data_IF_804297421864
#
_entry.id   IF_804297421864
#
_cell.length_a   1.000
_cell.length_b   1.000
_cell.length_c   1.000
_cell.angle_alpha   90.00
_cell.angle_beta   90.00
_cell.angle_gamma   90.00
#
_symmetry.space_group_name_H-M   'P 1'
#
loop_
_entity.id
_entity.type
_entity.pdbx_description
1 polymer ?
#
# COMPACT_ATOMS: atom_id res chain seq x y z
N UNK A 1 -4.06 7.32 26.27
CA UNK A 1 -4.62 6.76 24.72
C UNK A 1 -4.77 7.72 23.65
N UNK A 2 -3.66 7.91 22.84
CA UNK A 2 -3.97 8.71 21.90
C UNK A 2 -5.05 8.92 21.39
N UNK A 3 -5.42 10.63 21.03
CA UNK A 3 -6.78 10.82 20.84
C UNK A 3 -7.18 10.45 19.11
N UNK A 4 -5.74 10.24 18.61
CA UNK A 4 -6.01 9.15 16.73
C UNK A 4 -5.01 8.39 16.77
N UNK A 5 -5.14 7.05 16.36
CA UNK A 5 -4.04 6.15 16.02
C UNK A 5 -4.23 5.66 14.66
N UNK A 6 -3.63 5.59 13.65
CA UNK A 6 -3.12 6.11 12.24
C UNK A 6 -2.01 4.90 12.01
N UNK A 7 -2.33 3.70 11.38
CA UNK A 7 -1.16 2.84 10.64
C UNK A 7 -1.23 3.34 9.10
N UNK A 8 -0.05 3.73 8.67
CA UNK A 8 0.37 3.79 7.35
C UNK A 8 1.01 2.65 6.85
N UNK A 9 1.24 2.59 5.29
CA UNK A 9 1.66 2.41 4.20
C UNK A 9 1.60 3.20 2.88
N UNK A 10 2.55 4.22 2.58
CA UNK A 10 3.22 4.90 1.58
C UNK A 10 3.72 4.03 0.35
N UNK A 11 2.70 2.86 0.08
CA UNK A 11 3.02 2.56 -1.74
C UNK A 11 2.91 3.02 -2.66
N UNK A 12 4.17 3.18 -3.58
CA UNK A 12 4.49 4.17 -4.79
C UNK A 12 3.22 4.55 -5.61
N UNK A 13 2.13 3.03 -5.74
CA UNK A 13 1.11 2.99 -6.44
C UNK A 13 -0.18 3.49 -5.60
N UNK A 14 -0.22 3.34 -4.32
CA UNK A 14 -1.34 4.29 -3.44
C UNK A 14 -0.86 4.33 -1.91
N UNK A 15 -0.59 5.33 -1.62
CA UNK A 15 -0.95 5.20 -0.12
C UNK A 15 -1.81 5.12 0.52
N UNK A 16 -1.73 4.55 1.66
CA UNK A 16 -2.71 3.36 2.86
C UNK A 16 -2.84 4.02 3.73
N UNK A 17 -3.87 3.83 4.95
CA UNK A 17 -3.59 4.43 6.19
C UNK A 17 -5.37 3.96 6.66
N UNK A 18 -5.36 3.36 7.38
CA UNK A 18 -6.18 3.10 8.68
C UNK A 18 -6.16 3.63 10.27
N UNK A 19 -7.31 4.08 10.45
CA UNK A 19 -7.53 5.03 11.38
C UNK A 19 -8.58 4.72 11.99
N UNK A 20 -8.38 5.18 13.41
CA UNK A 20 -9.64 5.53 14.80
C UNK A 20 -8.93 6.53 15.40
N UNK A 21 -10.64 7.37 15.90
CA UNK A 21 -10.38 7.90 17.15
C UNK A 21 -10.58 7.53 18.45
N UNK A 22 -10.44 8.30 19.71
CA UNK A 22 -11.20 7.54 20.86
C UNK A 22 -11.98 7.68 21.11
N UNK A 23 -12.71 7.62 20.23
CA UNK A 23 -14.77 7.88 20.40
C UNK A 23 -15.14 6.66 20.64
N UNK A 24 -15.23 6.66 21.78
CA UNK A 24 -15.95 4.85 22.27
C UNK A 24 -15.35 3.74 21.79
N UNK A 25 -16.23 3.23 20.62
CA UNK A 25 -15.72 2.26 19.68
C UNK A 25 -14.90 2.26 19.02
N UNK A 26 -14.04 1.06 18.76
CA UNK A 26 -13.28 0.53 17.85
C UNK A 26 -14.23 0.58 16.20
N UNK A 27 -13.52 1.89 15.26
CA UNK A 27 -14.15 1.73 14.29
C UNK A 27 -12.83 2.06 13.69
N UNK A 28 -12.56 1.31 12.60
CA UNK A 28 -11.47 1.61 11.74
C UNK A 28 -12.07 2.17 10.23
N UNK A 29 -11.58 3.68 10.09
CA UNK A 29 -11.72 3.86 8.76
C UNK A 29 -10.15 4.04 7.73
N UNK A 30 -10.70 3.70 7.02
CA UNK A 30 -9.75 3.65 5.53
C UNK A 30 -9.77 5.12 4.78
N UNK A 31 -8.33 5.55 5.07
CA UNK A 31 -7.77 6.72 4.09
C UNK A 31 -7.12 6.00 2.76
N UNK A 32 -7.21 6.64 1.44
CA UNK A 32 -6.61 6.68 0.37
C UNK A 32 -5.54 7.90 0.08
N UNK A 33 -4.59 7.71 -0.67
CA UNK A 33 -3.88 9.29 -1.02
C UNK A 33 -3.19 8.43 -2.13
N UNK A 34 -3.05 9.39 -3.27
CA UNK A 34 -2.21 9.39 -4.22
C UNK A 34 -0.85 9.39 -3.80
N UNK A 35 0.30 8.84 -4.64
CA UNK A 35 1.74 8.64 -4.33
C UNK A 35 2.52 9.98 -4.44
N UNK A 36 1.89 10.43 -5.25
CA UNK A 36 2.72 11.72 -5.49
C UNK A 36 3.16 12.97 -4.59
N UNK A 37 4.32 13.22 -4.44
CA UNK A 37 4.54 15.02 -3.75
C UNK A 37 5.28 15.59 -4.32
N UNK A 38 5.07 16.94 -4.36
CA UNK A 38 5.92 17.63 -5.02
C UNK A 38 6.27 19.27 -3.82
N UNK A 39 7.43 19.33 -3.81
CA UNK A 39 7.52 20.91 -3.52
C UNK A 39 7.41 21.81 -4.66
N UNK A 40 6.93 22.64 -3.96
CA UNK A 40 6.24 23.75 -4.65
C UNK A 40 6.20 25.18 -3.67
N UNK A 41 6.48 26.17 -4.42
CA UNK A 41 6.20 27.55 -3.94
C UNK A 41 5.12 28.00 -3.22
N UNK A 42 5.30 28.53 -2.55
CA UNK A 42 4.02 29.32 -1.41
C UNK A 42 3.08 29.86 -2.29
N UNK A 43 3.64 30.64 -3.56
CA UNK A 43 2.95 31.31 -4.22
C UNK A 43 1.29 30.23 -5.21
N UNK A 44 2.19 29.58 -5.74
CA UNK A 44 1.58 27.99 -6.45
C UNK A 44 0.16 27.88 -5.38
N UNK A 45 0.31 27.66 -4.33
CA UNK A 45 -0.48 27.41 -3.26
C UNK A 45 -1.58 28.34 -3.09
N UNK A 46 -1.20 29.62 -3.17
CA UNK A 46 -2.28 31.09 -3.17
C UNK A 46 -2.48 30.61 -4.24
N UNK A 47 -2.26 30.69 -5.31
CA UNK A 47 -2.88 30.70 -6.58
C UNK A 47 -3.75 29.61 -6.63
N UNK A 48 -3.73 28.13 -6.22
CA UNK A 48 -4.56 27.38 -6.48
C UNK A 48 -5.78 27.76 -5.01
N UNK A 49 -5.34 27.86 -4.04
CA UNK A 49 -6.02 28.39 -2.53
C UNK A 49 -7.69 29.78 -3.49
N UNK A 50 -6.81 30.62 -4.49
CA UNK A 50 -7.26 31.83 -4.98
C UNK A 50 -8.79 31.16 -5.88
N UNK A 51 -8.24 30.45 -6.87
CA UNK A 51 -8.61 29.98 -8.08
C UNK A 51 -9.84 28.53 -7.90
N UNK A 52 -9.50 27.70 -6.76
CA UNK A 52 -10.15 26.57 -6.82
C UNK A 52 -11.93 26.65 -6.74
N UNK A 53 -12.60 25.99 -7.05
CA UNK A 53 -13.85 25.87 -7.03
C UNK A 53 -14.72 24.51 -6.35
N UNK A 54 -15.54 25.01 -5.14
CA UNK A 54 -15.70 23.64 -4.48
C UNK A 54 -15.04 23.41 -3.60
N UNK A 55 -15.75 22.34 -2.95
CA UNK A 55 -15.41 21.74 -1.64
C UNK A 55 -14.86 20.37 -1.60
N UNK A 56 -13.49 20.08 -2.01
CA UNK A 56 -12.99 18.75 -2.41
C UNK A 56 -12.44 18.18 -0.95
N UNK A 57 -12.26 16.46 -0.64
CA UNK A 57 -12.14 16.16 0.44
C UNK A 57 -10.71 16.75 1.02
N UNK A 58 -10.47 16.86 2.13
CA UNK A 58 -9.12 17.24 2.36
C UNK A 58 -7.72 16.42 1.88
N UNK A 59 -8.02 15.14 1.62
CA UNK A 59 -7.13 14.21 1.24
C UNK A 59 -6.91 14.71 -0.32
N UNK A 60 -8.04 14.35 -1.18
CA UNK A 60 -8.12 15.19 -2.47
C UNK A 60 -7.48 16.66 -3.13
N UNK A 61 -7.49 17.77 -1.80
CA UNK A 61 -6.54 18.95 -2.10
C UNK A 61 -5.72 18.78 -0.79
N UNK A 62 -4.98 17.84 -0.42
CA UNK A 62 -3.90 18.27 0.56
C UNK A 62 -2.61 18.57 0.02
N UNK A 63 -2.36 20.29 1.35
CA UNK A 63 -1.11 20.73 0.62
C UNK A 63 -0.63 20.82 2.39
N UNK A 64 0.83 21.15 2.42
CA UNK A 64 1.20 21.11 3.75
C UNK A 64 1.98 22.05 3.74
N UNK A 65 2.13 23.12 4.61
CA UNK A 65 3.64 23.88 5.20
C UNK A 65 3.85 23.24 6.52
N UNK A 66 5.97 22.98 6.30
CA UNK A 66 5.80 23.04 7.57
C UNK A 66 7.55 23.47 7.04
N UNK A 67 7.86 24.32 8.60
CA UNK A 67 9.07 25.05 8.01
C UNK A 67 8.80 26.11 6.85
N UNK A 68 9.38 26.85 6.12
CA UNK A 68 9.67 27.61 5.00
C UNK A 68 9.28 26.63 3.73
N UNK A 69 8.75 25.23 3.47
CA UNK A 69 8.41 24.61 2.62
C UNK A 69 7.27 24.06 2.24
N UNK A 70 6.19 24.48 0.87
CA UNK A 70 5.16 23.97 0.89
C UNK A 70 5.13 22.61 0.08
N UNK A 71 4.86 21.77 -0.02
CA UNK A 71 4.00 20.49 -0.31
C UNK A 71 2.55 20.09 -0.81
N UNK A 72 2.60 20.31 -2.24
CA UNK A 72 1.55 19.18 -2.64
C UNK A 72 1.51 18.07 -2.40
N UNK A 73 0.40 17.08 -1.76
CA UNK A 73 0.35 16.06 -2.13
C UNK A 73 -1.20 15.48 -2.61
N UNK A 74 -0.74 13.97 -3.29
CA UNK A 74 -2.31 12.77 -3.26
C UNK A 74 -2.13 13.69 -4.74
N UNK A 75 -3.35 13.32 -5.21
CA UNK A 75 -4.59 14.39 -5.90
C UNK A 75 -4.22 15.44 -6.65
N UNK A 76 -4.11 16.36 -5.42
CA UNK A 76 -3.86 17.58 -5.44
C UNK A 76 -1.94 18.14 -6.76
N UNK A 77 -1.16 17.29 -6.17
CA UNK A 77 0.04 17.40 -6.64
C UNK A 77 -0.38 16.23 -8.03
N UNK A 78 -0.97 15.29 -8.24
CA UNK A 78 -1.16 14.52 -9.30
C UNK A 78 -1.73 15.52 -10.28
N UNK A 79 -2.70 16.08 -10.26
CA UNK A 79 -3.98 16.80 -11.23
C UNK A 79 -3.50 18.72 -11.37
N UNK A 80 -2.98 19.14 -10.76
CA UNK A 80 -2.67 20.51 -10.55
C UNK A 80 -1.48 20.82 -10.90
N UNK A 81 -0.55 19.64 -10.16
CA UNK A 81 1.19 19.98 -10.39
C UNK A 81 2.07 18.72 -11.43
N UNK A 82 0.93 18.31 -11.95
CA UNK A 82 1.42 17.22 -12.96
C UNK A 82 2.58 16.23 -12.59
N UNK A 83 2.78 15.84 -11.40
CA UNK A 83 3.63 15.38 -10.65
C UNK A 83 3.52 13.68 -10.98
N UNK A 84 4.79 12.94 -11.57
CA UNK A 84 5.10 12.17 -11.95
C UNK A 84 5.14 11.12 -10.86
N UNK A 85 5.08 9.84 -10.89
CA UNK A 85 5.46 8.72 -9.48
C UNK A 85 7.09 9.17 -9.16
N UNK A 86 7.16 9.26 -8.04
CA UNK A 86 8.56 8.98 -7.68
C UNK A 86 8.89 7.71 -7.73
N UNK A 87 9.84 7.02 -7.98
CA UNK A 87 9.87 5.74 -8.02
C UNK A 87 11.39 5.21 -7.68
N UNK A 88 12.19 6.35 -7.91
CA UNK A 88 13.81 6.57 -7.44
C UNK A 88 14.28 7.15 -6.36
N UNK A 89 12.79 8.06 -5.45
CA UNK A 89 13.32 8.24 -4.35
C UNK A 89 13.56 7.83 -2.97
N UNK A 90 14.20 7.64 -2.05
CA UNK A 90 14.17 6.76 -0.91
C UNK A 90 12.53 7.49 -0.57
N UNK A 91 11.39 6.34 0.10
CA UNK A 91 10.26 6.15 0.43
C UNK A 91 10.11 7.12 1.46
N UNK A 92 11.16 7.15 2.80
CA UNK A 92 11.27 7.85 3.75
C UNK A 92 11.34 9.66 3.46
N UNK A 93 11.40 9.82 2.56
CA UNK A 93 11.55 11.61 1.92
C UNK A 93 10.03 11.96 1.74
N UNK A 94 9.72 11.38 1.20
CA UNK A 94 8.37 11.20 0.51
C UNK A 94 7.14 10.98 1.55
N UNK A 95 7.69 10.13 2.68
CA UNK A 95 6.93 9.70 3.50
C UNK A 95 6.35 10.92 4.70
N UNK A 96 7.28 11.98 5.08
CA UNK A 96 7.04 12.74 5.57
C UNK A 96 5.87 13.78 5.35
N UNK A 97 5.92 14.34 4.25
CA UNK A 97 4.70 15.05 3.51
C UNK A 97 3.48 14.50 3.89
N UNK A 98 3.29 12.88 3.45
CA UNK A 98 2.07 12.57 2.84
C UNK A 98 1.88 12.21 4.26
N UNK A 99 2.53 11.88 5.63
CA UNK A 99 2.27 11.42 6.78
C UNK A 99 1.82 12.71 7.39
N UNK A 100 1.85 13.98 7.09
CA UNK A 100 1.25 15.53 7.38
C UNK A 100 -0.22 15.42 6.90
N UNK A 101 0.34 14.95 5.54
CA UNK A 101 -1.28 15.48 4.51
C UNK A 101 -2.41 14.58 5.23
N UNK A 102 -1.66 13.16 5.67
CA UNK A 102 -2.70 12.30 6.02
C UNK A 102 -3.61 12.59 7.41
N UNK A 103 -2.18 12.98 8.30
CA UNK A 103 -2.97 13.38 9.61
C UNK A 103 -3.79 14.66 9.71
N UNK A 104 -3.55 15.82 8.87
CA UNK A 104 -4.67 16.49 8.93
C UNK A 104 -5.30 16.41 7.70
N UNK A 105 -5.90 15.60 7.10
CA UNK A 105 -7.02 14.82 6.54
C UNK A 105 -7.69 14.13 7.39
N UNK A 106 -7.39 13.48 8.10
CA UNK A 106 -7.75 12.96 9.52
C UNK A 106 -8.78 14.61 10.21
N UNK A 107 -7.50 15.04 11.22
CA UNK A 107 -8.02 16.49 11.55
C UNK A 107 -9.60 17.41 10.78
N UNK A 108 -9.46 17.37 9.42
CA UNK A 108 -10.52 17.77 9.38
C UNK A 108 -11.45 17.13 8.87
N UNK A 109 -11.79 15.74 8.51
CA UNK A 109 -12.60 14.64 8.87
C UNK A 109 -13.34 14.44 9.86
N UNK A 110 -12.32 14.77 11.07
CA UNK A 110 -13.27 14.82 12.29
C UNK A 110 -13.47 15.22 13.08
N UNK A 111 -13.26 17.05 12.85
CA UNK A 111 -12.94 17.86 13.69
C UNK A 111 -12.39 18.39 14.52
N UNK A 112 -11.52 17.64 14.61
CA UNK A 112 -10.14 17.19 15.68
C UNK A 112 -10.03 19.00 15.76
N UNK A 113 -8.96 19.15 17.00
CA UNK A 113 -9.07 20.49 17.80
C UNK A 113 -8.11 20.88 16.90
N UNK A 114 -6.77 22.02 16.62
CA UNK A 114 -5.45 22.10 16.35
C UNK A 114 -4.41 21.75 16.68
N UNK A 115 -4.89 21.22 18.14
CA UNK A 115 -3.89 20.66 19.29
C UNK A 115 -4.54 18.93 19.99
N UNK A 116 -3.77 17.75 18.89
CA UNK A 116 -4.34 16.87 19.70
C UNK A 116 -3.13 15.45 20.11
N UNK A 117 -3.15 14.14 20.36
CA UNK A 117 -2.19 13.59 20.26
C UNK A 117 -2.29 12.11 19.22
N UNK A 118 -1.49 11.87 19.07
CA UNK A 118 -0.98 10.80 17.43
C UNK A 118 -0.26 9.71 18.13
N UNK A 119 -1.06 8.46 17.97
CA UNK A 119 -0.42 6.89 17.64
C UNK A 119 -0.07 6.86 16.28
N UNK A 120 1.37 7.10 15.88
CA UNK A 120 1.57 6.50 14.27
C UNK A 120 2.28 5.26 14.18
N UNK A 121 1.88 4.40 13.56
CA UNK A 121 2.69 3.52 12.68
C UNK A 121 2.63 3.10 11.35
N UNK A 122 3.80 3.38 10.93
CA UNK A 122 4.51 2.80 9.03
C UNK A 122 5.10 2.04 8.93
N UNK A 123 4.92 1.25 7.44
CA UNK A 123 5.38 0.42 7.11
C UNK A 123 7.04 0.82 5.73
N UNK A 124 8.01 0.32 6.13
CA UNK A 124 9.18 0.90 5.40
C UNK A 124 9.53 -0.85 4.84
N UNK A 125 10.39 -0.11 3.30
CA UNK A 125 11.02 -1.18 3.08
C UNK A 125 12.30 -1.46 3.78
N UNK A 126 12.54 -2.82 3.68
CA UNK A 126 13.58 -3.43 4.69
C UNK A 126 15.05 -2.80 4.28
N UNK A 127 15.39 -2.44 3.76
CA UNK A 127 16.67 -1.46 3.31
C UNK A 127 16.49 -0.24 3.61
N UNK A 128 15.31 0.57 3.65
CA UNK A 128 15.11 1.77 4.79
C UNK A 128 14.70 1.76 6.11
N UNK A 129 14.36 0.00 7.02
CA UNK A 129 14.19 0.08 8.20
C UNK A 129 15.41 0.90 9.12
N UNK A 130 16.77 0.49 8.66
CA UNK A 130 17.39 2.01 9.56
C UNK A 130 17.27 2.85 9.85
N UNK A 131 16.79 3.54 8.86
CA UNK A 131 16.25 4.80 8.63
C UNK A 131 15.03 5.61 9.83
N UNK A 132 14.58 4.35 10.57
CA UNK A 132 13.59 4.32 11.09
C UNK A 132 13.47 5.35 12.54
N UNK A 133 14.99 5.72 13.60
CA UNK A 133 15.27 6.66 14.25
C UNK A 133 15.12 7.89 13.78
N UNK A 134 15.96 8.32 12.57
CA UNK A 134 15.96 9.50 11.60
C UNK A 134 14.28 9.74 11.41
N UNK A 135 13.77 9.03 10.91
CA UNK A 135 12.38 9.17 10.50
C UNK A 135 11.46 9.68 11.44
N UNK A 136 11.72 9.36 12.74
CA UNK A 136 11.06 9.42 14.09
C UNK A 136 11.51 10.97 14.45
N UNK A 137 12.30 10.86 14.77
CA UNK A 137 13.14 12.65 15.16
C UNK A 137 12.45 13.53 13.86
N UNK A 138 12.53 13.57 12.91
CA UNK A 138 12.16 14.35 11.55
C UNK A 138 10.50 14.62 11.45
N UNK A 139 9.34 13.56 11.52
CA UNK A 139 8.32 13.41 11.97
C UNK A 139 7.65 13.94 12.74
N UNK A 140 8.14 13.64 14.17
CA UNK A 140 7.88 14.13 15.39
C UNK A 140 7.55 15.75 15.18
N UNK A 141 9.33 16.17 14.54
CA UNK A 141 9.57 17.72 14.96
C UNK A 141 8.41 18.12 13.80
N UNK A 142 8.21 17.56 12.65
CA UNK A 142 7.24 18.21 11.53
C UNK A 142 5.82 18.09 12.31
N UNK A 143 5.56 17.51 12.91
CA UNK A 143 4.01 16.98 13.45
C UNK A 143 4.16 18.49 14.74
N UNK A 144 4.95 18.68 14.93
CA UNK A 144 4.48 19.64 16.68
C UNK A 144 4.49 21.16 15.84
N UNK A 145 4.68 21.47 14.70
CA UNK A 145 3.79 22.69 14.02
C UNK A 145 3.42 22.52 12.52
N UNK A 146 2.79 22.51 12.23
CA UNK A 146 2.77 22.58 10.42
C UNK A 146 1.39 23.27 10.19
N UNK A 147 1.07 23.18 9.10
CA UNK A 147 0.04 24.01 8.48
C UNK A 147 -0.79 23.22 7.27
N UNK A 148 -1.84 22.71 7.64
CA UNK A 148 -2.58 21.65 6.56
C UNK A 148 -3.94 22.42 6.00
N UNK A 149 -3.64 22.77 4.79
CA UNK A 149 -4.99 23.52 4.04
C UNK A 149 -5.18 24.47 4.88
N UNK A 150 -4.24 25.65 5.03
CA UNK A 150 -4.71 26.99 6.00
C UNK A 150 -4.88 26.67 7.24
N UNK A 151 -5.40 25.37 8.12
CA UNK A 151 -4.92 25.21 8.92
C UNK A 151 -3.77 24.63 9.84
N UNK A 152 -3.38 25.11 10.88
CA UNK A 152 -2.11 25.60 11.77
C UNK A 152 -2.35 24.11 12.77
N UNK A 153 -1.43 23.09 12.84
CA UNK A 153 -1.79 22.18 13.12
C UNK A 153 -0.47 22.07 14.76
N UNK A 154 -1.01 21.53 15.74
CA UNK A 154 0.34 21.06 16.45
C UNK A 154 -0.03 19.34 16.94
N UNK A 155 0.44 18.64 16.95
CA UNK A 155 0.38 17.43 16.84
C UNK A 155 1.22 16.37 18.01
N UNK A 156 1.02 16.13 19.16
CA UNK A 156 1.87 15.72 20.00
C UNK A 156 2.22 14.31 19.53
N UNK A 157 2.89 13.83 18.82
CA UNK A 157 3.60 12.02 18.59
C UNK A 157 3.91 11.36 20.37
N UNK A 158 2.57 10.49 20.09
CA UNK A 158 2.71 9.73 21.46
C UNK A 158 3.50 8.42 21.39
N UNK A 159 3.29 8.08 20.18
CA UNK A 159 4.67 6.58 19.33
C UNK A 159 4.83 6.80 17.98
N UNK A 160 5.84 6.32 17.79
CA UNK A 160 5.61 5.82 16.49
C UNK A 160 6.19 4.20 16.77
N UNK A 161 5.36 3.63 15.45
CA UNK A 161 5.70 2.05 15.49
C UNK A 161 6.29 1.78 13.88
N UNK A 162 7.34 1.70 13.83
CA UNK A 162 8.20 1.32 12.04
C UNK A 162 8.65 0.32 12.30
N UNK A 163 7.19 -0.85 10.85
CA UNK A 163 7.78 -2.26 11.00
C UNK A 163 8.47 -2.12 9.70
N UNK A 164 9.13 -2.98 8.89
CA UNK A 164 9.24 -3.63 7.55
C UNK A 164 8.13 -3.98 7.00
N UNK A 165 8.19 -3.79 5.71
CA UNK A 165 7.09 -3.90 4.94
C UNK A 165 7.20 -5.38 5.19
N UNK A 166 5.72 -6.09 5.45
CA UNK A 166 5.58 -7.68 5.61
C UNK A 166 5.26 -7.99 7.41
N UNK A 167 5.98 -6.68 7.92
CA UNK A 167 5.65 -6.91 9.40
C UNK A 167 4.72 -6.62 10.10
N UNK A 168 3.61 -6.17 9.48
CA UNK A 168 2.26 -5.81 10.16
C UNK A 168 1.23 -7.31 9.96
N UNK A 169 1.44 -8.11 8.61
CA UNK A 169 1.29 -9.21 8.54
C UNK A 169 1.43 -10.58 9.42
N UNK A 170 3.25 -10.18 9.97
CA UNK A 170 3.91 -11.15 10.90
C UNK A 170 2.84 -10.62 12.18
N UNK A 171 3.24 -9.97 12.87
CA UNK A 171 3.22 -9.11 14.29
C UNK A 171 1.57 -9.41 14.28
N UNK A 172 0.49 -9.46 13.01
CA UNK A 172 -0.85 -9.37 13.81
C UNK A 172 -1.89 -10.49 13.07
N UNK A 173 -1.41 -10.32 11.58
CA UNK A 173 -2.08 -10.80 10.02
C UNK A 173 -2.16 -11.59 10.23
N UNK A 174 -1.17 -12.87 10.69
CA UNK A 174 -0.87 -13.67 10.32
C UNK A 174 -1.78 -15.40 11.21
N UNK A 175 -2.87 -15.41 10.28
CA UNK A 175 -4.19 -16.21 10.54
C UNK A 175 -4.52 -17.31 9.82
N UNK A 176 -4.87 -18.12 10.30
CA UNK A 176 -5.38 -19.26 10.23
C UNK A 176 -6.42 -19.16 8.37
N UNK A 177 -5.55 -20.23 7.43
CA UNK A 177 -6.92 -19.92 6.19
C UNK A 177 -7.98 -20.56 6.23
N UNK A 178 -7.99 -22.10 7.30
CA UNK A 178 -9.47 -22.73 7.24
C UNK A 178 -9.93 -22.25 8.79
N UNK A 179 -11.07 -22.75 8.91
CA UNK A 179 -11.83 -22.90 10.10
C UNK A 179 -11.24 -24.14 11.15
N UNK A 180 -11.06 -24.02 12.29
CA UNK A 180 -10.62 -25.28 13.34
C UNK A 180 -8.84 -25.33 12.48
N UNK A 181 -8.33 -24.89 11.38
CA UNK A 181 -6.77 -25.02 11.52
C UNK A 181 -6.00 -24.39 12.90
N UNK A 182 -5.15 -24.92 13.80
CA UNK A 182 -4.87 -24.38 13.92
C UNK A 182 -2.76 -24.04 13.54
N UNK A 183 -2.67 -22.31 13.78
CA UNK A 183 -1.49 -22.13 13.72
C UNK A 183 -0.22 -23.05 14.34
N UNK A 184 0.63 -23.03 13.71
CA UNK A 184 2.31 -23.53 14.76
C UNK A 184 2.30 -22.51 15.14
N UNK A 185 3.14 -22.10 16.23
CA UNK A 185 3.78 -21.60 16.80
C UNK A 185 4.80 -20.80 16.56
N UNK A 186 5.15 -19.57 15.80
CA UNK A 186 6.23 -18.63 15.22
C UNK A 186 7.51 -19.49 16.30
N UNK A 187 7.63 -19.66 17.41
CA UNK A 187 9.01 -19.98 18.21
C UNK A 187 9.50 -21.34 17.22
N UNK A 188 8.27 -22.01 17.06
CA UNK A 188 9.23 -23.60 16.59
C UNK A 188 9.32 -23.93 15.24
N UNK A 189 8.94 -23.12 14.42
CA UNK A 189 8.97 -23.33 12.73
C UNK A 189 9.63 -21.55 12.52
N UNK A 190 10.45 -21.88 11.10
CA UNK A 190 11.00 -20.76 9.86
C UNK A 190 9.42 -20.17 9.14
N UNK A 191 9.35 -19.25 9.28
CA UNK A 191 8.37 -18.82 8.53
C UNK A 191 9.25 -17.57 7.75
N UNK A 192 9.04 -17.26 5.90
CA UNK A 192 9.07 -16.04 5.22
C UNK A 192 7.68 -15.48 4.72
N UNK A 193 7.79 -14.44 4.90
CA UNK A 193 6.95 -13.29 4.22
C UNK A 193 7.44 -12.93 2.92
N UNK A 194 6.92 -13.01 1.86
CA UNK A 194 6.74 -12.45 0.80
C UNK A 194 6.03 -11.54 0.31
N UNK A 195 6.57 -10.15 0.72
CA UNK A 195 5.61 -9.05 -0.12
C UNK A 195 5.94 -8.50 -1.53
N UNK A 196 5.06 -8.56 -2.54
CA UNK A 196 5.36 -8.40 -4.03
C UNK A 196 4.41 -7.05 -4.12
N UNK A 197 5.16 -5.73 -4.13
CA UNK A 197 4.24 -4.41 -4.24
C UNK A 197 4.53 -4.23 -5.39
N UNK A 198 4.04 -2.74 -5.90
CA UNK A 198 4.51 -2.06 -7.08
C UNK A 198 5.58 -1.76 -7.70
N UNK A 199 6.55 -0.93 -6.48
CA UNK A 199 7.71 -0.55 -6.32
C UNK A 199 8.79 -1.72 -6.35
N UNK A 200 8.90 -2.18 -5.15
CA UNK A 200 9.38 -3.29 -4.44
C UNK A 200 8.72 -4.46 -3.94
N UNK A 201 10.06 -5.78 -4.01
CA UNK A 201 9.51 -7.15 -3.48
C UNK A 201 10.48 -6.78 -2.37
N UNK A 202 9.91 -7.48 -0.86
CA UNK A 202 10.38 -7.60 -0.03
C UNK A 202 10.27 -9.24 0.57
N UNK A 203 11.46 -9.66 1.19
CA UNK A 203 11.25 -10.68 1.72
C UNK A 203 11.80 -10.70 3.08
N UNK A 204 10.89 -11.16 4.58
CA UNK A 204 11.05 -11.30 5.42
C UNK A 204 11.18 -12.79 6.27
N UNK A 205 12.58 -13.16 6.93
CA UNK A 205 12.42 -14.31 7.18
C UNK A 205 12.53 -14.12 9.08
N UNK A 206 11.71 -14.85 9.86
CA UNK A 206 11.61 -15.24 10.94
C UNK A 206 11.66 -16.47 11.10
N UNK A 207 12.48 -17.15 12.44
CA UNK A 207 13.38 -17.98 13.07
C UNK A 207 13.55 -17.92 14.24
N UNK A 208 12.48 -18.43 14.95
CA UNK A 208 12.27 -18.84 16.65
C UNK A 208 11.60 -17.75 16.83
N UNK A 209 10.42 -17.04 16.38
CA UNK A 209 9.71 -16.16 16.91
C UNK A 209 10.45 -14.72 16.32
N UNK A 210 11.53 -14.61 16.20
CA UNK A 210 12.16 -13.33 15.45
C UNK A 210 12.68 -13.31 14.15
N UNK A 211 12.19 -11.81 13.48
CA UNK A 211 12.89 -11.36 12.30
C UNK A 211 15.18 -11.39 12.25
N UNK A 212 15.14 -12.91 11.70
CA UNK A 212 16.46 -13.02 11.59
C UNK A 212 16.88 -12.28 10.38
N UNK A 213 16.44 -12.74 9.35
CA UNK A 213 17.07 -11.61 8.28
C UNK A 213 15.80 -11.15 6.87
N UNK A 214 16.36 -10.09 6.14
CA UNK A 214 15.39 -9.79 5.56
C UNK A 214 15.88 -9.15 4.34
N UNK A 215 15.25 -8.32 2.88
CA UNK A 215 15.60 -8.37 1.73
C UNK A 215 14.79 -7.65 0.89
N UNK A 216 14.95 -6.32 0.94
CA UNK A 216 14.19 -5.53 -0.44
C UNK A 216 14.80 -5.77 -1.34
N UNK A 217 14.33 -5.70 -2.79
CA UNK A 217 14.79 -5.49 -4.46
C UNK A 217 13.62 -4.76 -5.18
N UNK A 218 14.24 -4.41 -6.29
CA UNK A 218 13.50 -3.30 -6.95
C UNK A 218 12.92 -4.73 -7.94
N UNK A 219 11.67 -5.36 -7.93
CA UNK A 219 11.26 -6.15 -8.63
C UNK A 219 9.78 -5.95 -8.25
N UNK A 220 9.07 -5.02 -8.37
CA UNK A 220 8.13 -4.45 -8.28
C UNK A 220 7.31 -4.41 -9.80
N UNK A 221 5.87 -4.70 -9.69
CA UNK A 221 5.12 -4.56 -11.27
C UNK A 221 5.68 -3.67 -12.08
N UNK A 222 6.64 -2.20 -11.44
CA UNK A 222 6.37 -1.31 -12.40
C UNK A 222 7.94 -1.57 -13.47
N UNK A 223 8.76 -2.58 -12.83
CA UNK A 223 9.53 -3.01 -14.30
C UNK A 223 9.07 -3.74 -15.25
N UNK A 224 8.23 -4.32 -14.81
CA UNK A 224 7.09 -5.01 -16.13
C UNK A 224 6.80 -4.52 -16.63
N UNK A 225 5.89 -2.90 -16.19
CA UNK A 225 5.39 -1.93 -17.06
C UNK A 225 6.11 -1.30 -18.05
N UNK A 226 7.34 -0.49 -17.66
CA UNK A 226 8.44 -0.07 -17.85
C UNK A 226 9.12 -0.67 -19.07
N UNK A 227 9.35 -1.93 -19.08
CA UNK A 227 9.44 -2.49 -19.91
C UNK A 227 8.81 -2.81 -21.46
N UNK A 228 7.56 -2.96 -20.90
CA UNK A 228 6.41 -2.58 -21.87
C UNK A 228 6.76 -1.53 -22.41
N UNK A 229 6.71 0.05 -21.80
CA UNK A 229 6.83 1.18 -22.40
C UNK A 229 7.94 1.43 -23.68
N UNK A 230 9.18 -0.04 -23.37
CA UNK A 230 10.44 -0.06 -24.12
C UNK A 230 10.23 -0.45 -25.43
N UNK A 231 9.22 -1.32 -25.39
CA UNK A 231 8.88 -2.33 -26.74
C UNK A 231 7.74 -1.52 -27.36
N UNK A 232 6.77 -0.45 -26.51
CA UNK A 232 5.71 -0.09 -27.43
C UNK A 232 5.86 1.82 -27.20
N UNK A 233 5.24 2.24 -28.62
CA UNK A 233 5.34 3.93 -28.85
C UNK A 233 4.02 4.13 -28.30
N UNK A 234 4.86 5.06 -27.21
CA UNK A 234 3.60 6.09 -26.21
C UNK A 234 2.88 5.89 -25.60
N UNK A 235 2.24 4.14 -25.05
CA UNK A 235 2.25 3.71 -23.94
C UNK A 235 1.89 4.27 -22.48
N UNK A 236 1.41 4.51 -21.92
CA UNK A 236 1.44 5.00 -20.78
C UNK A 236 0.95 4.41 -19.45
N UNK A 237 1.53 4.35 -18.59
CA UNK A 237 1.38 3.33 -16.85
C UNK A 237 0.12 3.38 -16.60
N UNK A 238 -0.54 4.20 -16.35
CA UNK A 238 -2.18 4.55 -15.95
C UNK A 238 -3.14 3.75 -17.14
N UNK A 239 -2.80 4.04 -18.44
CA UNK A 239 -3.47 2.83 -19.26
C UNK A 239 -2.91 1.18 -19.41
N UNK A 240 -1.72 1.04 -19.06
CA UNK A 240 -1.80 -0.33 -19.08
C UNK A 240 -2.02 -0.98 -18.17
N UNK A 241 -1.93 -0.31 -16.81
CA UNK A 241 -1.78 -0.98 -15.25
C UNK A 241 -3.02 -2.18 -15.58
N UNK A 242 -4.30 -1.55 -15.79
CA UNK A 242 -5.22 -1.97 -15.27
C UNK A 242 -5.78 -3.00 -16.86
N UNK A 243 -5.47 -2.61 -18.18
CA UNK A 243 -5.56 -4.14 -19.43
C UNK A 243 -4.80 -4.95 -18.65
N UNK A 244 -3.70 -5.40 -18.03
CA UNK A 244 -2.51 -6.20 -17.91
C UNK A 244 -3.16 -7.16 -16.76
N UNK A 245 -3.81 -6.14 -15.67
CA UNK A 245 -3.93 -6.74 -14.70
C UNK A 245 -5.50 -7.49 -14.55
N UNK A 246 -6.66 -7.14 -15.49
CA UNK A 246 -7.48 -7.38 -15.45
C UNK A 246 -7.95 -8.77 -16.30
N UNK A 247 -6.29 -9.28 -17.38
CA UNK A 247 -6.24 -10.34 -18.25
C UNK A 247 -6.41 -12.08 -17.43
N UNK A 248 -5.04 -11.53 -17.01
CA UNK A 248 -5.05 -12.72 -15.04
C UNK A 248 -4.04 -13.74 -15.46
N UNK A 249 -4.16 -14.58 -17.04
CA UNK A 249 -3.43 -15.49 -17.90
C UNK A 249 -3.24 -15.58 -19.56
N UNK A 250 -4.65 -14.57 -20.13
CA UNK A 250 -4.56 -14.31 -21.50
C UNK A 250 -5.33 -13.01 -21.90
N UNK A 251 -4.65 -12.07 -22.75
CA UNK A 251 -4.69 -10.91 -22.98
C UNK A 251 -6.01 -11.39 -24.14
N UNK A 252 -7.36 -10.63 -23.73
CA UNK A 252 -8.21 -10.48 -24.34
C UNK A 252 -8.05 -9.42 -25.80
N UNK A 253 -8.34 -9.91 -27.08
CA UNK A 253 -7.84 -9.02 -27.84
C UNK A 253 -8.32 -7.74 -27.72
N UNK A 254 -9.77 -7.52 -27.77
CA UNK A 254 -10.47 -6.53 -27.09
C UNK A 254 -10.13 -5.59 -26.14
N UNK A 255 -9.41 -6.09 -25.31
CA UNK A 255 -8.99 -5.12 -23.89
C UNK A 255 -7.77 -4.63 -25.17
N UNK A 256 -6.82 -5.45 -25.17
CA UNK A 256 -5.49 -4.75 -26.39
C UNK A 256 -5.88 -3.89 -27.37
N UNK A 257 -6.82 -3.99 -28.17
CA UNK A 257 -7.54 -2.82 -29.05
C UNK A 257 -8.28 -1.53 -27.96
N UNK A 258 -7.93 -1.49 -26.90
CA UNK A 258 -8.20 -0.25 -26.48
C UNK A 258 -6.85 0.81 -26.00
N UNK A 259 -5.87 -0.21 -25.64
CA UNK A 259 -3.96 0.16 -25.49
C UNK A 259 -3.96 0.75 -26.89
N UNK A 260 -4.75 0.60 -28.44
CA UNK A 260 -3.92 1.15 -29.33
C UNK A 260 -4.59 2.89 -29.96
N UNK A 261 -3.43 3.23 -30.16
CA UNK A 261 -3.83 4.45 -30.74
C UNK A 261 -4.05 5.08 -31.74
N UNK A 262 -3.39 3.96 -32.64
CA UNK A 262 -3.67 4.34 -34.55
C UNK A 262 -5.12 4.25 -34.88
N UNK A 263 -5.48 5.42 -35.51
CA UNK A 263 -6.72 6.00 -36.17
C UNK A 263 -7.00 5.29 -37.79
N UNK A 264 -5.74 4.26 -38.10
CA UNK A 264 -5.48 3.46 -39.46
C UNK A 264 -5.79 2.37 -38.98
N UNK A 265 -6.81 1.64 -39.70
CA UNK A 265 -7.05 -0.01 -39.37
C UNK A 265 -6.00 -0.92 -39.25
N UNK A 266 -5.37 -0.48 -40.37
CA UNK A 266 -4.22 -1.76 -40.69
C UNK A 266 -2.82 -1.59 -39.86
N UNK A 267 -2.37 0.02 -39.50
CA UNK A 267 -1.68 0.07 -38.21
C UNK A 267 -2.20 -0.39 -36.86
N UNK A 268 -3.30 0.02 -36.67
CA UNK A 268 -4.24 -0.65 -35.31
C UNK A 268 -3.94 -2.15 -35.03
N UNK A 269 -3.87 -2.49 -35.82
CA UNK A 269 -4.19 -4.35 -36.07
C UNK A 269 -2.33 -4.56 -35.73
N UNK A 270 -1.47 -3.86 -36.39
CA UNK A 270 -0.02 -4.28 -35.70
C UNK A 270 0.64 -3.48 -34.75
N UNK A 271 -0.26 -2.19 -34.54
CA UNK A 271 0.11 -1.85 -32.95
C UNK A 271 -0.79 -2.55 -31.96
N UNK A 272 -1.68 -3.30 -32.25
CA UNK A 272 -2.27 -4.26 -31.48
C UNK A 272 -1.55 -5.43 -31.17
N UNK A 273 -0.89 -6.42 -32.17
CA UNK A 273 -0.11 -7.36 -31.84
C UNK A 273 1.36 -6.87 -31.55
N UNK A 274 1.97 -6.01 -31.33
CA UNK A 274 3.38 -5.13 -30.95
C UNK A 274 3.28 -5.14 -29.56
N UNK A 275 2.12 -4.47 -29.25
CA UNK A 275 1.29 -4.73 -27.58
C UNK A 275 1.22 -5.36 -27.40
N UNK A 276 0.45 -7.29 -27.57
CA UNK A 276 0.64 -8.16 -26.88
C UNK A 276 2.06 -9.19 -26.93
N UNK A 277 2.98 -8.87 -28.15
CA UNK A 277 3.95 -9.27 -27.49
C UNK A 277 5.14 -8.96 -26.76
N UNK A 278 4.61 -7.18 -27.02
CA UNK A 278 5.52 -6.76 -25.38
C UNK A 278 5.56 -6.91 -24.23
N UNK A 279 4.15 -6.96 -23.92
CA UNK A 279 3.52 -7.43 -23.03
C UNK A 279 3.79 -8.91 -22.32
N UNK A 280 3.70 -9.95 -23.11
CA UNK A 280 4.31 -11.21 -22.99
C UNK A 280 5.70 -11.37 -22.47
N UNK A 281 6.75 -10.83 -23.67
CA UNK A 281 8.02 -11.01 -23.25
C UNK A 281 8.56 -10.49 -22.33
N UNK A 282 7.70 -8.93 -21.80
CA UNK A 282 8.31 -7.93 -20.61
C UNK A 282 8.08 -9.29 -19.18
N UNK A 283 6.86 -9.72 -19.77
CA UNK A 283 6.13 -10.40 -18.72
C UNK A 283 7.19 -11.41 -17.93
N UNK A 284 7.71 -12.66 -19.10
CA UNK A 284 8.52 -13.65 -19.45
C UNK A 284 9.73 -13.07 -18.77
N UNK A 285 10.69 -12.36 -18.78
CA UNK A 285 11.69 -11.62 -18.44
C UNK A 285 11.53 -11.04 -16.92
N UNK A 286 10.07 -10.29 -16.64
CA UNK A 286 9.78 -9.83 -15.26
C UNK A 286 9.89 -11.30 -14.17
N UNK A 287 8.75 -12.34 -14.89
CA UNK A 287 9.00 -13.26 -13.69
C UNK A 287 10.03 -14.52 -13.51
N UNK A 288 11.41 -14.51 -14.36
CA UNK A 288 12.14 -15.07 -14.56
C UNK A 288 13.46 -14.22 -13.65
N UNK A 289 13.23 -13.36 -13.74
CA UNK A 289 14.33 -12.45 -12.83
C UNK A 289 13.92 -12.59 -11.31
N UNK A 290 12.65 -12.22 -11.22
CA UNK A 290 11.68 -12.27 -9.84
C UNK A 290 12.26 -13.67 -8.76
N UNK A 291 11.98 -14.87 -9.86
CA UNK A 291 12.41 -15.82 -9.52
C UNK A 291 13.94 -16.10 -8.95
N UNK A 292 14.33 -16.18 -10.13
CA UNK A 292 15.90 -15.85 -9.38
C UNK A 292 16.33 -14.93 -7.91
N UNK A 293 15.66 -13.80 -8.27
CA UNK A 293 15.85 -13.06 -6.69
C UNK A 293 15.61 -13.59 -5.33
N UNK A 294 14.07 -14.22 -6.08
CA UNK A 294 13.83 -14.67 -4.62
C UNK A 294 14.35 -16.58 -4.33
N UNK A 295 14.68 -16.96 -5.25
CA UNK A 295 15.64 -18.15 -4.69
C UNK A 295 17.23 -17.81 -4.20
N UNK A 296 17.75 -16.43 -4.61
CA UNK A 296 18.79 -15.89 -4.09
C UNK A 296 18.62 -15.37 -2.69
N UNK A 297 17.30 -15.35 -2.07
CA UNK A 297 17.85 -14.16 -0.74
C UNK A 297 16.85 -15.28 0.14
N UNK A 298 16.03 -15.98 -0.52
CA UNK A 298 15.76 -17.30 0.20
C UNK A 298 16.09 -18.17 1.06
N UNK A 299 16.25 -18.37 2.33
CA UNK A 299 17.59 -19.26 2.84
C UNK A 299 17.20 -20.63 2.47
N UNK A 300 18.77 -20.74 1.74
CA UNK A 300 18.96 -22.32 1.29
C UNK A 300 19.10 -23.38 2.19
N UNK A 301 19.93 -22.98 3.63
CA UNK A 301 20.06 -23.67 4.04
C UNK A 301 19.49 -23.91 5.75
N UNK A 302 18.33 -23.08 5.64
CA UNK A 302 17.20 -23.10 6.42
C UNK A 302 15.90 -23.45 6.22
N UNK A 303 15.78 -24.67 6.48
CA UNK A 303 13.88 -25.49 6.44
C UNK A 303 13.25 -24.34 6.61
N UNK A 304 12.28 -23.88 5.48
CA UNK A 304 10.95 -22.76 6.01
C UNK A 304 9.89 -23.52 5.92
N UNK A 305 9.52 -23.40 6.94
CA UNK A 305 8.05 -24.31 7.29
C UNK A 305 6.59 -23.68 6.52
N UNK A 306 6.77 -22.23 6.29
CA UNK A 306 5.55 -21.73 6.13
C UNK A 306 6.10 -20.37 5.14
N UNK A 307 5.06 -20.15 3.74
CA UNK A 307 5.39 -19.14 3.11
C UNK A 307 3.98 -17.97 3.73
N UNK A 308 4.20 -16.81 3.95
CA UNK A 308 3.02 -16.11 4.48
C UNK A 308 2.98 -14.90 2.89
N UNK A 309 2.21 -15.07 1.77
CA UNK A 309 2.50 -14.16 0.68
C UNK A 309 1.37 -13.06 0.95
N UNK A 310 1.78 -11.70 0.13
CA UNK A 310 0.70 -10.71 -0.12
C UNK A 310 1.36 -9.80 -0.75
N UNK A 311 0.13 -8.61 -1.21
CA UNK A 311 0.87 -7.63 -1.80
C UNK A 311 0.14 -7.69 -3.45
N UNK A 312 0.15 -6.71 -3.78
CA UNK A 312 -0.69 -7.00 -5.73
C UNK A 312 -0.34 -7.45 -6.45
N UNK A 313 1.29 -7.72 -6.77
CA UNK A 313 1.85 -8.38 -7.87
C UNK A 313 1.69 -9.60 -7.25
N UNK A 314 1.82 -9.80 -6.49
CA UNK A 314 1.94 -11.59 -5.39
C UNK A 314 0.76 -12.32 -6.47
N UNK A 315 -1.10 -11.31 -6.32
CA UNK A 315 -1.88 -11.91 -7.00
C UNK A 315 -1.98 -11.71 -8.38
N UNK A 316 -1.39 -11.19 -9.05
CA UNK A 316 -1.65 -11.41 -10.40
C UNK A 316 -0.10 -12.53 -10.68
N UNK A 317 1.00 -13.19 -10.01
CA UNK A 317 1.94 -14.18 -10.13
C UNK A 317 1.68 -14.94 -9.64
N UNK A 318 0.40 -15.05 -8.86
CA UNK A 318 -0.06 -16.39 -8.03
C UNK A 318 0.02 -17.75 -8.54
N UNK A 319 -0.32 -18.25 -9.81
CA UNK A 319 0.05 -19.61 -10.17
C UNK A 319 1.99 -19.84 -10.06
N UNK A 320 3.21 -18.73 -10.63
CA UNK A 320 4.21 -18.42 -11.14
C UNK A 320 4.97 -18.90 -9.60
N UNK A 321 4.47 -18.26 -8.32
CA UNK A 321 5.04 -18.11 -6.87
C UNK A 321 4.30 -19.52 -6.46
N UNK A 322 3.41 -20.53 -6.90
CA UNK A 322 2.82 -20.91 -6.02
C UNK A 322 3.77 -22.33 -6.97
N UNK A 323 4.22 -22.85 -8.23
CA UNK A 323 5.11 -23.27 -8.75
C UNK A 323 6.55 -23.44 -8.02
N UNK A 324 6.80 -21.73 -8.29
CA UNK A 324 8.47 -21.54 -7.45
C UNK A 324 8.22 -22.16 -5.63
N UNK A 325 7.46 -21.98 -5.01
CA UNK A 325 7.46 -22.45 -3.96
C UNK A 325 7.48 -23.88 -3.37
N UNK A 326 6.94 -24.54 -4.25
CA UNK A 326 6.20 -26.18 -4.20
C UNK A 326 7.55 -26.60 -3.88
N UNK A 327 8.86 -26.14 -4.32
CA UNK A 327 10.19 -27.03 -4.30
C UNK A 327 10.47 -26.89 -3.05
N UNK A 328 9.70 -25.86 -2.10
CA UNK A 328 10.23 -26.11 -0.91
C UNK A 328 9.47 -26.61 0.43
N UNK A 329 8.75 -27.88 -0.49
CA UNK A 329 7.67 -28.27 0.59
C UNK A 329 7.32 -27.70 1.91
N UNK A 330 7.12 -26.48 1.77
CA UNK A 330 6.16 -25.20 2.66
C UNK A 330 4.63 -25.29 2.61
N UNK A 331 4.03 -25.24 3.96
CA UNK A 331 3.09 -24.39 3.95
C UNK A 331 2.80 -23.17 3.33
N UNK A 332 2.01 -22.79 2.13
CA UNK A 332 1.68 -21.62 1.49
C UNK A 332 0.05 -20.92 2.54
N UNK A 333 0.63 -19.34 3.01
CA UNK A 333 -0.27 -18.32 3.21
C UNK A 333 -0.73 -17.58 2.46
N UNK A 334 -1.82 -17.59 1.76
CA UNK A 334 -2.21 -16.38 1.03
C UNK A 334 -3.06 -15.33 1.44
N UNK A 335 -2.72 -14.80 2.65
CA UNK A 335 -3.47 -14.32 3.73
C UNK A 335 -4.86 -14.44 3.56
N UNK A 336 -5.48 -15.61 2.90
CA UNK A 336 -6.93 -14.97 2.47
C UNK A 336 -8.21 -15.36 3.19
N UNK A 337 -7.94 -15.75 4.81
CA UNK A 337 -9.20 -15.04 6.08
C UNK A 337 -8.60 -13.85 6.71
N UNK A 338 -7.51 -13.26 6.60
CA UNK A 338 -7.32 -11.33 6.74
C UNK A 338 -7.91 -10.87 5.82
N UNK A 339 -7.51 -11.44 4.31
CA UNK A 339 -8.85 -10.49 3.32
C UNK A 339 -9.93 -10.54 3.45
N UNK A 340 -10.67 -11.36 3.94
CA UNK A 340 -12.10 -11.58 4.18
C UNK A 340 -12.30 -10.62 5.37
N UNK A 341 -11.80 -10.49 6.54
CA UNK A 341 -11.32 -9.67 7.54
C UNK A 341 -11.90 -8.26 6.91
N UNK A 342 -10.86 -8.03 6.25
CA UNK A 342 -11.02 -6.62 5.73
C UNK A 342 -11.62 -6.32 4.85
N UNK A 343 -12.36 -6.90 4.00
CA UNK A 343 -13.60 -6.50 2.82
C UNK A 343 -14.51 -6.56 4.42
N UNK A 344 -14.60 -7.22 5.24
CA UNK A 344 -15.81 -7.08 6.14
C UNK A 344 -15.88 -6.22 6.96
N UNK A 345 -14.28 -5.57 7.19
CA UNK A 345 -14.42 -4.14 7.95
C UNK A 345 -14.90 -3.05 7.22
N UNK A 346 -14.44 -2.85 5.98
CA UNK A 346 -14.53 -1.61 5.06
C UNK A 346 -15.54 -1.57 4.15
N UNK A 347 -16.05 -3.27 3.46
CA UNK A 347 -16.66 -3.23 2.79
C UNK A 347 -16.61 -3.05 1.33
N UNK A 348 -17.74 -2.15 0.21
CA UNK A 348 -17.42 -1.82 -0.52
C UNK A 348 -16.39 -1.06 -1.17
N UNK A 349 -15.77 -0.26 -0.11
CA UNK A 349 -14.67 0.78 -0.30
C UNK A 349 -13.70 -0.27 -0.92
N UNK A 350 -13.38 -1.47 -0.32
CA UNK A 350 -11.96 -2.16 -0.78
C UNK A 350 -12.66 -3.44 -1.71
N UNK A 351 -14.08 -3.85 -2.06
CA UNK A 351 -14.55 -5.02 -2.75
C UNK A 351 -14.33 -4.13 -4.17
N UNK A 352 -14.88 -2.98 -4.41
CA UNK A 352 -14.54 -2.56 -5.69
C UNK A 352 -13.27 -2.08 -6.08
N UNK A 353 -12.42 -1.77 -5.35
CA UNK A 353 -10.90 -2.06 -5.85
C UNK A 353 -9.83 -3.13 -6.03
N UNK A 354 -10.48 -4.07 -5.52
CA UNK A 354 -9.13 -5.52 -5.02
C UNK A 354 -8.36 -4.29 -4.14
N UNK A 355 -8.41 -3.81 -2.96
CA UNK A 355 -7.49 -3.47 -2.30
C UNK A 355 -7.43 -4.19 -0.91
N UNK A 356 -7.72 -5.75 -0.42
CA UNK A 356 -7.76 -6.40 0.10
C UNK A 356 -6.59 -6.97 0.84
N UNK A 357 -5.83 -7.31 -0.62
CA UNK A 357 -4.59 -7.82 -0.50
C UNK A 357 -3.18 -6.21 -0.29
N UNK A 358 -3.88 -5.71 -0.96
CA UNK A 358 -3.28 -4.14 -0.62
C UNK A 358 -2.96 -3.30 0.81
N UNK A 359 -3.73 -3.98 1.78
CA UNK A 359 -4.38 -3.44 2.82
C UNK A 359 -3.64 -4.27 4.36
N UNK A 360 -3.78 -5.84 3.67
CA UNK A 360 -2.95 -6.86 4.79
C UNK A 360 -2.06 -6.67 5.51
N UNK A 361 -1.00 -5.54 5.12
CA UNK A 361 0.08 -5.43 6.28
C UNK A 361 -0.24 -4.45 6.89
N UNK A 362 -0.77 -3.22 6.46
CA UNK A 362 -1.24 -2.15 7.04
C UNK A 362 -2.25 -2.44 8.33
N UNK A 363 -3.59 -3.25 7.40
CA UNK A 363 -4.33 -4.05 8.99
C UNK A 363 -3.95 -4.79 10.13
N UNK A 364 -2.79 -5.23 9.70
CA UNK A 364 -1.91 -6.52 10.81
C UNK A 364 -0.87 -5.32 11.71
N UNK A 365 -0.67 -4.15 11.15
CA UNK A 365 0.15 -3.09 11.88
C UNK A 365 -1.10 -1.95 12.68
N UNK A 366 -1.80 -2.11 12.45
CA UNK A 366 -2.96 -1.03 12.92
C UNK A 366 -3.85 -1.89 14.21
N UNK A 367 -3.64 -3.34 14.16
CA UNK A 367 -3.99 -3.44 15.44
C UNK A 367 -3.14 -3.83 16.23
N UNK A 368 -1.52 -4.39 15.76
CA UNK A 368 -0.44 -3.73 16.32
C UNK A 368 -0.79 -2.69 17.42
N UNK A 369 -0.61 -1.69 16.68
CA UNK A 369 -1.07 -0.13 17.51
C UNK A 369 -1.64 0.20 18.35
N UNK A 370 -2.68 -0.95 18.15
CA UNK A 370 -3.93 -0.68 19.35
C UNK A 370 -3.77 -1.65 20.56
N UNK A 371 -3.01 -2.58 20.02
CA UNK A 371 -2.72 -3.46 21.57
C UNK A 371 -3.68 -4.65 21.11
N UNK A 372 -4.42 -5.13 20.26
CA UNK A 372 -6.01 -5.92 20.21
C UNK A 372 -5.87 -6.69 18.70
N UNK A 373 -6.33 -8.00 18.97
CA UNK A 373 -6.40 -9.19 18.63
C UNK A 373 -7.06 -8.68 17.00
N UNK A 374 -7.06 -8.98 15.76
CA UNK A 374 -8.10 -8.65 15.10
C UNK A 374 -9.70 -9.10 14.89
N UNK A 375 -10.32 -8.53 14.52
CA UNK A 375 -11.66 -8.55 14.64
C UNK A 375 -12.12 -10.16 14.12
N UNK A 376 -13.08 -11.05 15.01
CA UNK A 376 -13.56 -12.47 14.26
C UNK A 376 -14.53 -12.39 12.82
N UNK A 377 -14.02 -13.04 12.21
CA UNK A 377 -14.92 -13.65 10.51
C UNK A 377 -16.19 -13.52 10.89
N UNK A 378 -17.05 -13.36 12.48
CA UNK A 378 -18.13 -13.22 12.90
C UNK A 378 -18.83 -12.20 13.50
N UNK A 379 -17.40 -11.29 13.82
CA UNK A 379 -18.09 -10.04 14.69
C UNK A 379 -18.03 -8.88 13.56
N UNK A 380 -17.86 -9.29 12.37
CA UNK A 380 -17.28 -8.06 11.35
C UNK A 380 -18.76 -8.43 10.17
N UNK A 381 -19.30 -8.71 10.02
CA UNK A 381 -20.47 -9.28 9.39
C UNK A 381 -21.86 -9.12 10.04
N UNK A 382 -21.77 -8.33 11.33
CA UNK A 382 -23.32 -7.76 12.01
C UNK A 382 -23.92 -6.44 12.01
N UNK A 383 -23.30 -5.36 10.91
CA UNK A 383 -23.56 -4.17 10.83
C UNK A 383 -24.08 -3.17 9.82
N UNK A 384 -24.12 -4.77 8.42
CA UNK A 384 -24.92 -4.39 7.45
C UNK A 384 -26.65 -4.45 7.45
N UNK A 385 -26.84 -5.22 8.52
CA UNK A 385 -28.90 -5.74 8.23
C UNK A 385 -29.28 -5.11 9.33
N UNK A 386 -28.96 -4.26 10.33
CA UNK A 386 -29.97 -3.30 10.86
C UNK A 386 -30.03 -1.91 10.46
N UNK A 387 -29.84 -1.31 9.75
CA UNK A 387 -29.64 0.00 9.22
C UNK A 387 -31.27 0.02 8.31
N UNK A 388 -31.80 -1.09 8.19
CA UNK A 388 -33.19 -1.16 7.50
C UNK A 388 -34.39 -1.04 7.95
N UNK A 389 -34.44 -1.65 9.59
CA UNK A 389 -35.44 -1.75 10.58
C UNK A 389 -35.97 -1.07 11.39
N UNK A 390 -35.56 0.47 11.43
CA UNK A 390 -36.37 1.47 12.12
C UNK A 390 -36.39 2.71 11.51
N UNK A 391 -37.62 2.69 10.47
CA UNK A 391 -38.29 3.58 9.45
C UNK A 391 -39.40 2.77 9.31
N UNK A 392 -40.15 2.58 9.84
CA UNK A 392 -41.70 2.04 9.74
C UNK A 392 -42.57 2.63 10.83
#
# INVERSE_FOLDING_TARGET
MADVTIAADFGASLGRAIYSTTSGHLRPELLLLEPQVVQVPEKSIDNYEKYKMGQANPEDSAWVKFGETYFAVGFLAKKNFHTVHCLESLKVDSAIPQTLALVGSVAQKKALPSRFSLSLGILLPWNEFRDREKFESQIANALSDYTFRGQRLSVQLESLTALPEGGGIFARGRVPERTGQKLRNPKEITLAVIMLGYRNSSILVIEKGELTKGATGDFGFARMIEKVQTFTSGQKVDVLIPVICQARSRLGKRALETLARSHRTELRHQEVEEIASAIADARAEYVALLQNWLLQHLPSQTKIDEFIISGGTSRYLKKELTDLLRGFNASLNWCASLEERIDNTFGDTVGNHSLEYRLADVYGLFYKLLNRPLPRLRDTTGDSNNAHVRAS
#
